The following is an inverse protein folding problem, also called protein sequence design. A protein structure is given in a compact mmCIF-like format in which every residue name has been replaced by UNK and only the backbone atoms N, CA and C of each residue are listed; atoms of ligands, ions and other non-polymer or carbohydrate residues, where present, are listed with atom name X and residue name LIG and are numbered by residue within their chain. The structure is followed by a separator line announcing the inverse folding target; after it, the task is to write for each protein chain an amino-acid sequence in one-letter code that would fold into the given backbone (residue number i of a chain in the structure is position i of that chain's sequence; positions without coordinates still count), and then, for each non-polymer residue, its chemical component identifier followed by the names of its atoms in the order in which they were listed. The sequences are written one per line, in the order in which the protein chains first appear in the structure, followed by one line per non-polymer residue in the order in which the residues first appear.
data_IF_795245610453
#
_entry.id   IF_795245610453
#
_cell.length_a   1.000
_cell.length_b   1.000
_cell.length_c   1.000
_cell.angle_alpha   90.00
_cell.angle_beta   90.00
_cell.angle_gamma   90.00
#
_symmetry.space_group_name_H-M   'P 1'
#
loop_
_entity.id
_entity.type
_entity.pdbx_description
1 polymer ?
#
# COMPACT_ATOMS: atom_id res chain seq x y z
N UNK A 1 -7.02 -24.11 11.68
CA UNK A 1 -6.48 -22.69 10.53
C UNK A 1 -5.92 -21.84 11.54
N UNK A 2 -5.10 -20.50 10.74
CA UNK A 2 -4.31 -19.42 11.75
C UNK A 2 -5.24 -18.65 12.35
N UNK A 3 -6.95 -18.81 12.62
CA UNK A 3 -7.23 -17.90 13.75
C UNK A 3 -7.56 -18.54 15.04
N UNK A 4 -7.64 -20.69 14.43
CA UNK A 4 -7.52 -21.51 15.87
C UNK A 4 -6.60 -21.01 16.69
N UNK A 5 -5.49 -20.43 16.12
CA UNK A 5 -4.74 -20.39 17.53
C UNK A 5 -4.11 -18.96 17.78
N UNK A 6 -5.31 -18.12 17.49
CA UNK A 6 -5.50 -16.70 18.17
C UNK A 6 -4.57 -15.55 17.08
N UNK A 7 -4.35 -15.88 15.81
CA UNK A 7 -3.57 -14.77 14.67
C UNK A 7 -4.96 -14.48 14.06
N UNK A 8 -5.41 -13.17 14.32
CA UNK A 8 -6.14 -12.44 13.69
C UNK A 8 -5.94 -10.52 12.84
N UNK A 9 -4.29 -10.41 12.78
CA UNK A 9 -4.04 -9.81 12.28
C UNK A 9 -2.78 -10.54 10.92
N UNK A 10 -3.62 -10.00 9.66
CA UNK A 10 -2.81 -10.04 8.19
C UNK A 10 -1.68 -9.03 7.30
N UNK A 11 -0.92 -9.09 7.04
CA UNK A 11 -0.18 -8.17 6.55
C UNK A 11 -0.38 -9.23 4.88
N UNK A 12 -1.14 -8.30 3.41
CA UNK A 12 -1.15 -8.25 2.43
C UNK A 12 -0.20 -7.96 1.64
N UNK A 13 0.53 -8.81 0.46
CA UNK A 13 1.91 -9.07 0.08
C UNK A 13 1.49 -9.76 -1.05
N UNK A 14 1.40 -8.40 -2.26
CA UNK A 14 0.42 -8.82 -3.60
C UNK A 14 1.66 -9.31 -4.80
N UNK A 15 1.42 -10.43 -5.29
CA UNK A 15 2.10 -10.74 -6.31
C UNK A 15 1.82 -10.55 -7.88
N UNK A 16 1.62 -9.22 -8.02
CA UNK A 16 0.84 -8.66 -9.33
C UNK A 16 1.40 -9.59 -10.51
N UNK A 17 0.62 -9.43 -11.99
CA UNK A 17 0.78 -10.14 -12.92
C UNK A 17 1.81 -8.72 -13.45
N UNK A 18 3.12 -9.23 -14.21
CA UNK A 18 3.86 -8.78 -14.49
C UNK A 18 3.42 -7.93 -15.91
N UNK A 19 2.16 -8.32 -16.69
CA UNK A 19 1.87 -7.27 -17.65
C UNK A 19 1.08 -5.93 -17.13
N UNK A 20 0.97 -6.32 -15.93
CA UNK A 20 0.17 -4.77 -15.16
C UNK A 20 0.92 -3.73 -14.39
N UNK A 21 2.39 -3.88 -14.87
CA UNK A 21 2.99 -3.86 -14.12
C UNK A 21 3.81 -1.95 -14.88
N UNK A 22 3.76 -0.91 -14.33
CA UNK A 22 4.35 -0.08 -15.09
C UNK A 22 5.45 0.85 -14.50
N UNK A 23 6.24 1.68 -15.26
CA UNK A 23 7.31 2.45 -14.63
C UNK A 23 6.78 2.99 -13.28
N UNK A 24 5.57 3.75 -13.26
CA UNK A 24 4.88 4.45 -12.72
C UNK A 24 4.29 3.59 -11.78
N UNK A 25 4.22 2.67 -11.62
CA UNK A 25 3.46 1.74 -10.54
C UNK A 25 1.66 2.01 -10.41
N UNK A 26 1.15 2.18 -11.71
CA UNK A 26 -0.30 2.89 -11.81
C UNK A 26 -1.08 1.40 -11.05
N UNK A 27 -1.05 0.01 -11.51
CA UNK A 27 -1.67 -0.68 -10.53
C UNK A 27 -1.98 -0.66 -9.02
N UNK A 28 -1.16 0.02 -8.24
CA UNK A 28 -0.63 0.33 -6.91
C UNK A 28 -1.83 0.98 -6.34
N UNK A 29 -3.04 1.80 -7.40
CA UNK A 29 -4.18 2.80 -6.99
C UNK A 29 -5.27 2.49 -7.49
N UNK A 30 -5.09 0.98 -8.59
CA UNK A 30 -6.35 0.68 -8.93
C UNK A 30 -7.50 0.09 -7.84
N UNK A 31 -8.61 0.62 -7.75
CA UNK A 31 -9.48 0.37 -6.92
C UNK A 31 -10.52 -0.89 -7.02
N UNK A 32 -10.10 -1.55 -8.03
CA UNK A 32 -10.24 -2.70 -8.55
C UNK A 32 -8.99 -4.08 -8.65
N UNK A 33 -7.90 -3.27 -8.03
CA UNK A 33 -6.49 -4.30 -8.29
C UNK A 33 -6.80 -5.69 -7.13
N UNK A 34 -6.13 -6.27 -7.58
CA UNK A 34 -5.51 -7.62 -6.24
C UNK A 34 -5.51 -7.02 -5.10
N UNK A 35 -4.91 -5.99 -4.33
CA UNK A 35 -4.98 -5.97 -3.39
C UNK A 35 -6.49 -5.20 -2.42
N UNK A 36 -7.11 -3.94 -2.86
CA UNK A 36 -8.03 -3.62 -2.95
C UNK A 36 -9.16 -4.86 -2.85
N UNK A 37 -9.48 -5.57 -3.65
CA UNK A 37 -10.18 -6.89 -3.93
C UNK A 37 -10.10 -7.66 -2.92
N UNK A 38 -8.90 -8.19 -2.33
CA UNK A 38 -8.52 -9.16 -1.53
C UNK A 38 -9.14 -8.22 -0.12
N UNK A 39 -8.54 -7.13 0.12
CA UNK A 39 -9.18 -6.40 1.50
C UNK A 39 -10.65 -6.77 1.25
N UNK A 40 -11.40 -6.36 1.14
CA UNK A 40 -12.99 -6.13 0.65
C UNK A 40 -13.45 -7.39 0.87
N UNK A 41 -12.86 -8.28 0.03
CA UNK A 41 -13.08 -10.12 0.44
C UNK A 41 -13.36 -10.58 2.42
N UNK A 42 -12.23 -10.04 2.52
CA UNK A 42 -11.46 -10.62 3.83
C UNK A 42 -12.65 -9.68 4.84
N UNK A 43 -12.54 -8.71 4.30
CA UNK A 43 -13.51 -7.46 5.55
C UNK A 43 -15.13 -8.24 5.85
N UNK A 44 -15.64 -8.37 4.32
CA UNK A 44 -16.59 -9.25 4.55
C UNK A 44 -16.82 -10.66 4.97
N UNK A 45 -16.15 -11.00 4.68
CA UNK A 45 -15.92 -12.44 5.36
C UNK A 45 -16.01 -12.54 7.09
N UNK A 46 -15.06 -12.07 7.61
CA UNK A 46 -14.29 -11.30 8.75
C UNK A 46 -13.78 -10.45 9.07
N UNK A 47 -15.15 -9.54 9.64
CA UNK A 47 -15.31 -8.36 9.92
C UNK A 47 -14.24 -7.73 11.04
N UNK A 48 -13.92 -9.10 12.14
CA UNK A 48 -13.06 -8.67 13.33
C UNK A 48 -11.30 -8.71 13.19
N UNK A 49 -11.01 -9.33 11.54
CA UNK A 49 -9.46 -9.50 11.70
C UNK A 49 -8.85 -7.91 11.61
N UNK A 50 -8.24 -7.95 11.69
CA UNK A 50 -6.98 -6.15 11.19
C UNK A 50 -6.24 -6.57 10.20
N UNK A 51 -6.79 -5.91 9.25
CA UNK A 51 -5.81 -5.38 8.09
C UNK A 51 -4.50 -4.84 8.04
N UNK A 52 -3.24 -4.81 7.69
CA UNK A 52 -2.26 -4.29 7.04
C UNK A 52 -1.81 -4.62 5.59
N UNK A 53 -1.49 -3.35 4.90
CA UNK A 53 -1.25 -3.53 3.70
C UNK A 53 0.13 -2.90 3.61
N UNK A 54 0.77 -3.52 2.88
CA UNK A 54 1.99 -3.10 2.39
C UNK A 54 1.64 -1.75 1.45
N UNK A 55 2.52 -0.33 1.49
CA UNK A 55 2.59 0.58 0.52
C UNK A 55 4.21 1.00 0.22
N UNK A 56 4.49 0.10 -1.22
CA UNK A 56 5.48 0.63 -1.71
C UNK A 56 5.21 -0.01 -3.48
N UNK A 57 6.39 0.54 -4.55
CA UNK A 57 6.07 0.30 -5.78
C UNK A 57 6.73 -0.70 -6.71
N UNK A 58 7.41 -1.72 -5.28
CA UNK A 58 7.80 -2.71 -5.87
C UNK A 58 7.42 -3.79 -6.65
N UNK A 59 6.00 -4.46 -6.00
CA UNK A 59 5.30 -4.99 -6.80
C UNK A 59 4.77 -4.88 -8.07
N UNK A 60 4.17 -3.71 -7.95
CA UNK A 60 3.93 -2.38 -9.52
C UNK A 60 4.40 -2.15 -10.27
N UNK A 61 6.23 -1.66 -9.76
CA UNK A 61 6.91 -1.32 -10.85
C UNK A 61 7.71 -2.40 -12.24
N UNK A 62 7.44 -1.83 -13.48
CA UNK A 62 8.59 -2.84 -14.08
C UNK A 62 10.00 -2.88 -13.77
N UNK A 63 10.59 -1.41 -13.20
CA UNK A 63 12.26 -1.77 -12.86
C UNK A 63 12.21 -2.58 -11.68
N UNK A 64 11.05 -2.84 -10.56
CA UNK A 64 11.39 -3.64 -9.27
C UNK A 64 11.64 -3.01 -8.47
N UNK A 65 11.81 -1.44 -8.17
CA UNK A 65 12.11 -0.53 -7.31
C UNK A 65 11.00 -0.05 -6.38
N UNK A 66 11.41 0.08 -5.23
CA UNK A 66 10.11 0.77 -4.44
C UNK A 66 9.51 1.90 -4.71
N UNK A 67 10.10 3.09 -5.46
CA UNK A 67 10.27 3.96 -6.00
C UNK A 67 10.03 4.09 -7.76
N UNK A 68 9.78 5.13 -8.49
CA UNK A 68 10.02 5.68 -9.79
C UNK A 68 11.35 6.17 -9.95
N UNK A 69 12.01 5.16 -11.25
CA UNK A 69 13.08 5.18 -11.36
C UNK A 69 13.55 6.40 -12.85
N UNK A 70 13.94 7.16 -12.70
CA UNK A 70 14.07 8.19 -14.02
C UNK A 70 15.52 7.31 -14.61
N UNK A 71 15.35 7.42 -15.96
CA UNK A 71 16.16 7.35 -16.86
C UNK A 71 17.84 7.16 -16.69
N UNK A 72 18.18 8.01 -15.43
CA UNK A 72 19.34 8.15 -15.51
C UNK A 72 19.56 7.32 -13.48
N UNK A 73 18.67 6.43 -13.45
CA UNK A 73 18.99 5.65 -12.48
C UNK A 73 18.32 5.92 -10.95
N UNK A 74 18.12 7.42 -11.22
CA UNK A 74 18.04 7.77 -9.77
C UNK A 74 16.33 7.90 -9.38
N UNK A 75 15.85 7.41 -8.04
CA UNK A 75 14.65 7.06 -7.65
C UNK A 75 14.90 8.44 -7.24
N UNK A 76 12.98 8.52 -7.62
CA UNK A 76 12.66 9.90 -7.83
C UNK A 76 11.69 9.86 -6.19
N UNK A 77 12.21 10.83 -5.58
CA UNK A 77 11.40 10.68 -3.94
C UNK A 77 10.00 11.30 -4.27
N UNK A 78 9.73 12.95 -4.13
CA UNK A 78 8.39 13.30 -4.15
C UNK A 78 7.25 12.41 -5.16
N UNK A 79 7.86 12.56 -6.28
CA UNK A 79 6.93 11.90 -7.23
C UNK A 79 6.37 9.88 -6.95
N UNK A 80 7.65 9.43 -6.11
CA UNK A 80 7.21 8.56 -5.27
C UNK A 80 6.27 8.32 -4.25
N UNK A 81 6.79 9.58 -3.14
CA UNK A 81 5.62 9.83 -1.96
C UNK A 81 4.09 10.12 -3.12
N UNK A 82 3.96 10.83 -4.20
CA UNK A 82 2.65 10.84 -4.66
C UNK A 82 1.97 9.99 -4.73
N UNK A 83 2.92 8.79 -5.32
CA UNK A 83 1.91 7.32 -5.94
C UNK A 83 1.53 6.96 -4.54
N UNK A 84 2.60 6.73 -3.67
CA UNK A 84 2.11 6.31 -2.51
C UNK A 84 1.33 6.65 -1.83
N UNK A 85 0.90 7.69 -1.40
CA UNK A 85 -0.69 8.50 -1.04
C UNK A 85 -1.68 8.03 -1.71
N UNK A 86 -1.73 7.91 -3.15
CA UNK A 86 -2.38 7.07 -3.79
C UNK A 86 -2.63 5.66 -3.69
N UNK A 87 -2.31 4.94 -3.66
CA UNK A 87 -2.11 3.60 -3.08
C UNK A 87 -2.67 3.63 -1.98
N UNK A 88 -2.22 4.33 -1.03
CA UNK A 88 -2.51 4.03 0.53
C UNK A 88 -4.15 4.59 1.21
N UNK A 89 -4.49 5.62 -0.12
CA UNK A 89 -5.82 5.84 0.05
C UNK A 89 -6.70 4.84 -0.44
N UNK A 90 -6.49 4.16 -1.88
CA UNK A 90 -6.94 3.33 -2.52
C UNK A 90 -7.42 1.85 -1.33
N UNK A 91 -6.40 1.77 -0.79
CA UNK A 91 -6.03 0.51 0.64
C UNK A 91 -6.86 1.03 1.46
N UNK A 92 -7.33 2.39 1.83
CA UNK A 92 -7.87 2.75 2.84
C UNK A 92 -9.32 2.77 3.10
N UNK A 93 -10.01 3.38 1.29
CA UNK A 93 -11.04 2.73 0.96
C UNK A 93 -11.58 1.68 0.37
N UNK A 94 -11.09 0.49 0.55
CA UNK A 94 -10.80 -0.92 0.16
C UNK A 94 -11.15 -1.36 1.97
N UNK A 95 -11.09 -0.79 2.92
CA UNK A 95 -10.92 -1.30 4.33
C UNK A 95 -9.88 -2.07 5.44
N UNK A 96 -9.20 -1.24 4.72
CA UNK A 96 -7.38 -1.54 5.29
C UNK A 96 -7.57 -1.22 6.70
N UNK A 97 -6.65 -1.63 8.04
CA UNK A 97 -7.29 -0.78 9.22
C UNK A 97 -5.44 -0.44 9.29
N UNK A 98 -4.58 -0.49 8.78
CA UNK A 98 -3.23 0.01 9.02
C UNK A 98 -2.41 -0.15 7.43
N UNK A 99 -2.24 1.10 7.21
CA UNK A 99 -1.30 1.70 6.02
C UNK A 99 0.23 1.14 6.13
N UNK A 100 0.75 0.23 6.00
CA UNK A 100 2.46 0.10 6.10
C UNK A 100 3.49 0.51 5.07
N UNK A 101 4.09 1.90 5.01
CA UNK A 101 4.99 2.62 4.19
C UNK A 101 6.29 1.35 4.29
N UNK A 102 6.61 0.65 3.39
CA UNK A 102 7.90 0.38 3.41
C UNK A 102 8.88 0.46 2.35
N UNK A 103 8.44 1.51 1.67
CA UNK A 103 9.72 2.36 0.22
C UNK A 103 10.53 3.31 0.65
N UNK A 104 10.93 3.50 2.20
CA UNK A 104 11.95 4.35 2.44
C UNK A 104 11.71 5.86 1.94
N UNK A 105 10.92 5.99 1.42
CA UNK A 105 11.16 7.41 1.03
C UNK A 105 10.86 9.09 1.83
N UNK A 106 11.74 9.69 1.63
CA UNK A 106 11.87 10.64 2.43
C UNK A 106 10.09 11.28 2.55
N UNK A 107 9.72 11.64 4.15
CA UNK A 107 8.70 12.66 4.14
C UNK A 107 7.81 11.60 4.11
N UNK A 108 7.82 10.34 3.55
CA UNK A 108 6.01 9.72 3.01
C UNK A 108 4.79 9.85 4.04
N UNK A 109 5.67 9.09 5.21
CA UNK A 109 4.76 9.28 6.66
C UNK A 109 3.96 10.55 6.84
N UNK A 110 4.47 11.63 6.58
CA UNK A 110 3.65 12.81 6.66
C UNK A 110 2.66 13.15 5.54
N UNK A 111 3.52 12.60 3.99
CA UNK A 111 2.65 13.24 3.40
C UNK A 111 1.43 11.73 2.95
N UNK A 112 1.14 10.50 3.26
CA UNK A 112 0.41 9.77 3.54
C UNK A 112 -0.48 9.61 4.63
N UNK A 113 -0.01 10.36 5.79
CA UNK A 113 -1.26 10.87 7.01
C UNK A 113 -2.15 12.22 6.12
N UNK A 114 -1.45 13.02 6.18
CA UNK A 114 -2.39 13.96 5.17
C UNK A 114 -2.98 13.87 3.68
N UNK A 115 -2.77 12.82 2.86
CA UNK A 115 -4.12 12.16 1.74
C UNK A 115 -4.73 11.66 2.58
N UNK A 116 -4.58 11.03 3.63
CA UNK A 116 -6.01 9.76 4.23
C UNK A 116 -6.62 11.09 5.08
N UNK A 117 -5.98 11.92 5.57
CA UNK A 117 -6.94 12.65 6.23
C UNK A 117 -7.95 13.90 5.09
N UNK A 118 -7.11 13.94 4.33
CA UNK A 118 -8.15 14.53 3.66
C UNK A 118 -9.04 13.66 2.86
N UNK A 119 -9.43 12.44 3.07
CA UNK A 119 -10.40 11.50 2.58
C UNK A 119 -11.20 10.88 3.36
N UNK A 120 -10.58 11.53 4.67
CA UNK A 120 -11.76 11.04 6.02
C UNK A 120 -10.94 9.59 6.61
N UNK A 121 -10.08 9.41 6.31
CA UNK A 121 -9.94 8.13 6.80
C UNK A 121 -8.79 8.27 8.20
N UNK A 122 -9.18 9.26 9.23
CA UNK A 122 -8.78 9.71 10.01
C UNK A 122 -8.12 8.58 11.31
N UNK A 123 -9.23 7.50 10.96
CA UNK A 123 -8.39 5.96 12.23
C UNK A 123 -7.55 5.32 11.90
N UNK A 124 -7.85 5.50 10.29
CA UNK A 124 -6.42 4.31 9.56
C UNK A 124 -5.01 4.93 10.30
N UNK A 125 -4.72 3.20 10.59
CA UNK A 125 -3.11 3.78 11.54
C UNK A 125 -2.13 3.88 10.17
N UNK A 126 -0.97 4.28 10.71
CA UNK A 126 0.34 4.15 9.74
C UNK A 126 1.35 3.40 11.00
N UNK A 127 1.95 1.95 10.24
CA UNK A 127 2.90 1.55 10.92
C UNK A 127 4.10 2.18 10.07
N UNK A 128 4.80 2.87 9.95
CA UNK A 128 5.60 3.25 9.52
C UNK A 128 7.52 2.07 9.31
N UNK A 129 7.73 1.67 8.19
CA UNK A 129 8.92 0.82 8.32
C UNK A 129 10.29 1.48 8.54
N UNK A 130 10.41 2.16 9.41
CA UNK A 130 10.90 3.51 10.02
C UNK A 130 12.66 3.14 9.91
N UNK A 131 12.87 1.93 9.82
CA UNK A 131 14.49 1.42 10.00
C UNK A 131 14.26 -0.20 9.19
N UNK A 132 14.26 0.24 7.78
CA UNK A 132 13.75 -1.07 6.98
C UNK A 132 15.97 -1.16 6.21
#
# INVERSE_FOLDING_TARGET
KSRDVGVNSFVLFPKVPDGLKTQTGDEAYNDNGLVPRTIRLLKDKYPDIVIYTDVALDPYSSDGHDGIVREDGVIMNDETVHQLCKQAVSQARAGADVISPSDMMDGRVGAIRAALDAEGFHDVSIMSYTAK
#
